data_IF_930342568364
#
_entry.id   IF_930342568364
#
_cell.length_a   1.000
_cell.length_b   1.000
_cell.length_c   1.000
_cell.angle_alpha   90.00
_cell.angle_beta   90.00
_cell.angle_gamma   90.00
#
_symmetry.space_group_name_H-M   'P 1'
#
loop_
_entity.id
_entity.type
_entity.pdbx_description
1 polymer ?
#
# COMPACT_ATOMS: atom_id res chain seq x y z
N UNK A 1 27.88 0.54 17.07
CA UNK A 1 26.81 0.68 16.92
C UNK A 1 26.48 -0.29 18.09
N UNK A 2 25.27 0.65 18.64
CA UNK A 2 25.27 -0.89 19.47
C UNK A 2 23.80 -0.94 19.59
N UNK A 3 22.93 -1.86 18.80
CA UNK A 3 21.14 -1.81 18.82
C UNK A 3 20.85 -1.79 20.09
N UNK A 4 21.24 -1.83 21.40
CA UNK A 4 20.76 -1.53 22.93
C UNK A 4 20.29 0.31 22.86
N UNK A 5 20.90 0.82 22.28
CA UNK A 5 20.78 2.04 22.69
C UNK A 5 19.76 2.32 21.98
N UNK A 6 19.72 2.20 20.25
CA UNK A 6 18.54 2.39 19.54
C UNK A 6 17.49 1.81 20.05
N UNK A 7 17.39 0.81 20.40
CA UNK A 7 16.06 -0.40 20.93
C UNK A 7 15.81 0.88 21.93
N UNK A 8 16.43 1.01 23.19
CA UNK A 8 16.13 2.02 24.11
C UNK A 8 15.80 3.75 23.60
N UNK A 9 16.29 4.02 22.81
CA UNK A 9 15.93 5.44 22.20
C UNK A 9 14.15 5.17 21.32
N UNK A 10 14.11 4.12 20.86
CA UNK A 10 12.49 3.27 20.36
C UNK A 10 11.91 3.53 21.13
N UNK A 11 12.23 2.76 22.24
CA UNK A 11 11.00 2.61 23.66
C UNK A 11 11.13 3.93 24.43
N UNK A 12 12.01 4.97 24.50
CA UNK A 12 11.68 6.55 25.28
C UNK A 12 10.98 6.81 24.00
N UNK A 13 10.68 7.18 22.81
CA UNK A 13 9.55 7.91 22.44
C UNK A 13 8.55 7.34 21.44
N UNK A 14 8.83 6.04 21.85
CA UNK A 14 6.87 5.06 21.57
C UNK A 14 5.69 5.89 21.18
N UNK A 15 5.67 6.46 22.18
CA UNK A 15 4.53 7.40 22.18
C UNK A 15 4.51 8.45 21.24
N UNK A 16 5.66 9.69 20.86
CA UNK A 16 5.71 10.31 19.85
C UNK A 16 5.63 9.49 18.30
N UNK A 17 6.48 8.36 18.05
CA UNK A 17 6.29 7.36 16.91
C UNK A 17 4.96 7.25 16.86
N UNK A 18 3.77 6.62 17.72
CA UNK A 18 2.55 6.61 17.80
C UNK A 18 1.89 7.80 16.78
N UNK A 19 1.94 8.69 17.16
CA UNK A 19 1.22 9.86 17.22
C UNK A 19 1.64 10.47 16.14
N UNK A 20 2.82 10.06 15.22
CA UNK A 20 2.96 10.60 13.90
C UNK A 20 2.56 9.75 12.99
N UNK A 21 2.33 8.08 13.63
CA UNK A 21 1.21 7.10 12.43
C UNK A 21 -0.44 7.84 13.19
N UNK A 22 -0.61 8.30 13.96
CA UNK A 22 -2.30 8.39 14.03
C UNK A 22 -2.22 9.40 13.36
N UNK A 23 -1.60 10.73 13.29
CA UNK A 23 -1.74 12.22 12.32
C UNK A 23 -1.88 11.52 11.16
N UNK A 24 -0.82 10.73 10.19
CA UNK A 24 -0.64 10.12 8.74
C UNK A 24 -2.09 9.45 8.50
N UNK A 25 -2.46 8.48 9.76
CA UNK A 25 -3.86 8.28 9.51
C UNK A 25 -5.12 9.03 9.23
N UNK A 26 -5.07 9.82 10.73
CA UNK A 26 -6.24 11.01 10.27
C UNK A 26 -5.90 11.61 8.69
N UNK A 27 -4.98 11.61 8.30
CA UNK A 27 -5.28 12.44 6.73
C UNK A 27 -6.04 11.19 5.55
N UNK A 28 -7.02 11.57 5.29
CA UNK A 28 -7.36 10.45 4.02
C UNK A 28 -6.66 10.96 2.81
N UNK A 29 -6.64 9.67 2.52
CA UNK A 29 -6.05 9.50 0.92
C UNK A 29 -6.45 8.65 0.36
N UNK A 30 -7.49 8.79 -0.35
CA UNK A 30 -8.34 7.88 -1.34
C UNK A 30 -8.47 7.65 -2.29
N UNK A 31 -7.08 7.02 -3.21
CA UNK A 31 -6.59 6.72 -4.29
C UNK A 31 -7.90 6.88 -5.39
N UNK A 32 -8.91 6.28 -5.39
CA UNK A 32 -10.16 5.55 -5.85
C UNK A 32 -11.15 6.70 -6.05
N UNK A 33 -11.02 7.92 -5.21
CA UNK A 33 -11.99 9.27 -5.15
C UNK A 33 -11.05 10.43 -5.45
N UNK A 34 -9.94 10.25 -5.46
CA UNK A 34 -8.72 11.46 -5.61
C UNK A 34 -8.94 12.06 -4.10
N UNK A 35 -9.38 11.38 -2.78
CA UNK A 35 -9.53 12.77 -1.63
C UNK A 35 -8.02 12.96 -1.15
N UNK A 36 -7.99 13.72 -0.45
CA UNK A 36 -6.66 14.38 0.34
C UNK A 36 -5.49 13.61 -0.24
N UNK A 37 -5.04 13.24 -1.37
CA UNK A 37 -3.88 12.75 -2.15
C UNK A 37 -2.95 13.85 -2.43
N UNK A 38 -2.94 14.89 -2.30
CA UNK A 38 -1.84 15.86 -2.29
C UNK A 38 -1.70 16.36 -0.76
N UNK A 39 -2.27 16.78 -0.02
CA UNK A 39 -2.21 17.27 1.70
C UNK A 39 -1.44 15.79 2.30
N UNK A 40 -1.82 14.50 1.92
CA UNK A 40 -1.26 13.26 2.12
C UNK A 40 0.24 13.11 1.75
N UNK A 41 0.47 13.59 0.39
CA UNK A 41 1.80 13.87 -0.05
C UNK A 41 3.00 14.63 0.30
N UNK A 42 2.02 15.95 0.72
CA UNK A 42 3.02 17.00 1.33
C UNK A 42 3.11 16.01 3.15
N UNK A 43 2.17 15.57 3.47
CA UNK A 43 2.53 15.14 4.82
C UNK A 43 3.44 14.47 5.10
N UNK A 44 3.57 13.42 4.26
CA UNK A 44 4.60 12.26 3.96
C UNK A 44 6.29 13.03 3.70
N UNK A 45 5.95 14.04 3.07
CA UNK A 45 7.24 14.49 2.44
C UNK A 45 8.25 15.40 3.82
N UNK A 46 7.17 15.99 4.23
CA UNK A 46 7.43 16.69 5.78
C UNK A 46 7.84 15.76 7.20
N UNK A 47 7.41 14.73 6.49
CA UNK A 47 7.64 13.80 7.94
C UNK A 47 8.93 12.91 7.35
N UNK A 48 9.55 12.89 6.41
CA UNK A 48 10.81 12.81 5.82
C UNK A 48 11.58 13.63 5.85
N UNK A 49 11.45 14.91 5.93
CA UNK A 49 12.13 16.44 5.89
C UNK A 49 12.22 16.23 7.09
N UNK A 50 11.71 16.10 8.34
CA UNK A 50 12.10 16.40 9.91
C UNK A 50 12.71 15.30 10.38
N UNK A 51 12.90 13.97 9.70
CA UNK A 51 13.96 12.97 10.03
C UNK A 51 15.58 13.36 9.25
N UNK A 52 15.55 14.51 8.44
CA UNK A 52 16.59 14.96 7.87
C UNK A 52 17.15 14.26 6.49
N UNK A 53 16.19 13.86 5.41
CA UNK A 53 16.13 13.41 4.40
C UNK A 53 16.05 14.31 3.50
N UNK A 54 16.31 14.42 2.49
CA UNK A 54 16.31 15.18 1.27
C UNK A 54 15.38 14.34 0.34
N UNK A 55 14.40 15.28 0.18
CA UNK A 55 13.42 14.62 -0.63
C UNK A 55 12.90 15.59 -2.06
N UNK A 56 12.26 14.89 -3.03
CA UNK A 56 11.29 15.60 -4.19
C UNK A 56 9.80 15.02 -3.86
N UNK A 57 9.00 15.94 -3.98
CA UNK A 57 7.82 15.25 -4.77
C UNK A 57 8.07 15.22 -6.39
N UNK A 58 7.44 13.74 -6.54
CA UNK A 58 7.43 13.65 -8.37
C UNK A 58 6.22 13.88 -8.99
N UNK A 59 5.30 14.86 -9.51
CA UNK A 59 4.54 14.80 -10.29
C UNK A 59 4.28 14.26 -11.62
N UNK A 60 3.32 13.56 -11.95
CA UNK A 60 3.17 13.34 -13.14
C UNK A 60 2.12 14.07 -14.15
N UNK A 61 1.81 13.77 -15.32
CA UNK A 61 0.65 14.35 -16.23
C UNK A 61 -0.59 13.87 -15.93
N UNK A 62 -0.64 12.45 -14.95
CA UNK A 62 -2.06 11.59 -15.02
C UNK A 62 -2.09 10.83 -14.17
N UNK A 63 -1.14 10.89 -13.19
CA UNK A 63 -1.29 10.13 -11.88
C UNK A 63 -1.26 10.89 -10.25
N UNK A 64 -0.83 10.36 -8.90
CA UNK A 64 -1.45 11.19 -8.11
C UNK A 64 0.63 11.32 -7.69
N UNK A 65 1.21 12.31 -6.75
CA UNK A 65 2.34 12.48 -6.58
C UNK A 65 3.04 11.15 -5.94
N UNK A 66 4.38 11.64 -6.49
CA UNK A 66 5.06 10.39 -5.47
C UNK A 66 6.48 10.94 -4.68
N UNK A 67 6.46 10.59 -2.78
CA UNK A 67 6.99 11.06 -2.55
C UNK A 67 8.51 10.63 -2.61
N UNK A 68 9.93 11.42 -3.31
CA UNK A 68 11.00 10.43 -2.87
C UNK A 68 11.48 11.10 -1.68
N UNK A 69 12.00 10.17 -0.77
CA UNK A 69 13.22 10.60 0.39
C UNK A 69 14.74 9.92 0.22
N UNK A 70 15.78 10.56 0.55
CA UNK A 70 17.03 9.72 0.71
C UNK A 70 18.02 10.47 1.79
N UNK A 71 18.93 9.51 2.38
CA UNK A 71 19.75 10.12 3.03
C UNK A 71 20.88 9.07 2.46
N UNK A 72 22.04 9.47 2.52
CA UNK A 72 23.62 9.12 1.83
C UNK A 72 24.37 9.51 3.17
N UNK A 73 24.65 8.18 3.40
CA UNK A 73 25.97 8.28 4.43
C UNK A 73 27.30 8.64 3.84
N UNK A 74 27.85 8.62 4.50
CA UNK A 74 29.20 9.42 4.51
C UNK A 74 30.33 8.53 4.74
N UNK A 75 29.98 7.09 4.17
CA UNK A 75 30.76 5.72 4.60
C UNK A 75 30.09 4.54 3.45
N UNK A 76 29.07 4.79 3.86
CA UNK A 76 28.23 3.39 2.76
C UNK A 76 27.77 3.11 1.32
N UNK A 77 29.04 2.41 0.95
CA UNK A 77 28.72 1.95 -0.91
C UNK A 77 27.61 1.27 -0.90
N UNK A 78 26.39 0.93 -0.43
CA UNK A 78 25.05 0.23 -0.75
C UNK A 78 24.16 0.99 -0.43
N UNK A 79 22.66 0.23 -1.06
CA UNK A 79 22.32 1.44 -1.07
C UNK A 79 20.78 0.33 -1.12
N UNK A 80 19.83 0.67 0.04
CA UNK A 80 18.56 -0.06 0.49
C UNK A 80 17.20 1.27 -0.13
N UNK A 81 16.33 0.53 -0.60
CA UNK A 81 15.19 1.33 -1.28
C UNK A 81 14.04 0.75 -0.08
N UNK A 82 13.20 1.69 0.34
CA UNK A 82 11.58 0.99 1.19
C UNK A 82 10.69 2.09 0.21
N UNK A 83 9.93 0.36 -0.59
CA UNK A 83 8.77 1.19 -1.20
C UNK A 83 7.64 0.71 -0.30
N UNK A 84 6.59 2.32 -0.36
CA UNK A 84 5.90 2.18 0.59
C UNK A 84 4.25 2.94 -0.67
N UNK A 85 3.34 2.95 0.13
CA UNK A 85 2.70 3.99 -0.62
C UNK A 85 1.52 4.28 0.77
N UNK A 86 1.22 5.89 0.66
CA UNK A 86 0.44 6.98 1.72
C UNK A 86 -1.22 6.80 1.06
N UNK A 87 -1.43 6.07 0.20
CA UNK A 87 -2.88 5.87 -0.84
C UNK A 87 -3.36 5.29 0.15
N UNK A 88 -5.26 4.40 0.75
CA UNK A 88 -5.82 4.50 1.33
C UNK A 88 -6.96 3.47 0.26
N UNK A 89 -7.35 2.30 0.08
CA UNK A 89 -8.84 2.05 -0.02
C UNK A 89 -10.05 3.38 0.68
N UNK A 90 -11.36 2.91 -0.41
CA UNK A 90 -12.52 3.72 0.21
C UNK A 90 -13.14 2.91 1.62
N UNK A 91 -13.29 3.88 2.85
CA UNK A 91 -13.77 3.26 4.33
C UNK A 91 -15.28 2.75 3.90
N UNK A 92 -16.06 3.12 2.74
CA UNK A 92 -17.33 2.21 3.04
C UNK A 92 -17.57 1.22 3.19
N UNK A 93 -18.78 0.59 4.11
CA UNK A 93 -19.72 1.68 4.52
C UNK A 93 -19.29 2.48 5.99
N UNK A 94 -19.21 3.68 6.19
CA UNK A 94 -18.88 4.54 7.15
C UNK A 94 -19.80 3.88 8.41
N UNK A 95 -21.09 3.46 8.40
CA UNK A 95 -21.49 3.22 9.59
C UNK A 95 -21.02 2.02 10.02
N UNK A 96 -20.49 1.10 9.61
CA UNK A 96 -20.18 -0.27 9.90
C UNK A 96 -18.87 -0.16 11.32
N UNK A 97 -18.66 1.19 10.65
CA UNK A 97 -17.18 1.24 11.49
C UNK A 97 -17.29 1.92 13.09
N UNK A 98 -17.23 0.84 13.93
CA UNK A 98 -16.71 1.35 15.66
C UNK A 98 -16.32 2.55 15.84
N UNK A 99 -15.39 3.00 15.03
CA UNK A 99 -14.29 4.48 15.45
C UNK A 99 -14.67 4.90 13.84
N UNK A 100 -14.56 6.26 13.92
CA UNK A 100 -14.85 6.65 12.41
C UNK A 100 -13.32 6.76 11.60
N UNK A 101 -13.30 5.94 10.55
CA UNK A 101 -12.35 5.49 9.28
C UNK A 101 -10.96 6.63 9.89
N UNK A 102 -10.84 7.32 9.82
CA UNK A 102 -10.01 8.64 9.52
C UNK A 102 -9.94 9.16 11.07
N UNK A 103 -10.19 8.42 12.34
CA UNK A 103 -9.69 8.82 13.72
C UNK A 103 -8.47 8.86 14.20
N UNK A 104 -8.04 7.38 13.81
CA UNK A 104 -6.79 6.94 14.10
C UNK A 104 -6.81 6.83 15.58
N UNK A 105 -7.94 6.40 16.52
CA UNK A 105 -8.29 6.21 17.40
C UNK A 105 -7.64 5.27 18.43
N UNK A 106 -7.06 5.48 18.99
CA UNK A 106 -6.23 3.91 19.74
C UNK A 106 -7.09 3.93 21.02
N UNK A 107 -7.00 2.47 21.64
CA UNK A 107 -7.71 1.43 22.12
C UNK A 107 -7.38 0.42 22.32
N UNK A 108 -6.73 -0.14 23.75
CA UNK A 108 -6.32 -1.27 24.43
C UNK A 108 -4.84 -1.55 23.59
N UNK A 109 -3.84 -0.76 23.35
CA UNK A 109 -2.31 -0.70 22.34
C UNK A 109 -3.17 -0.81 20.93
N UNK A 110 -4.35 -0.59 20.57
CA UNK A 110 -4.23 -0.75 18.85
C UNK A 110 -4.77 0.53 18.20
N UNK A 111 -4.26 0.64 16.83
CA UNK A 111 -4.79 2.07 16.08
C UNK A 111 -5.99 1.93 15.38
N UNK A 112 -6.82 2.19 15.52
CA UNK A 112 -7.88 1.87 14.92
C UNK A 112 -7.92 3.21 13.88
N UNK A 113 -7.61 2.77 12.33
CA UNK A 113 -8.41 3.41 11.27
C UNK A 113 -7.82 3.15 9.62
N UNK A 114 -8.76 3.68 8.59
CA UNK A 114 -8.29 3.11 7.29
C UNK A 114 -6.59 3.54 7.33
N UNK A 115 -5.85 3.08 6.72
CA UNK A 115 -4.53 3.21 6.32
C UNK A 115 -3.45 2.64 7.39
N UNK A 116 -4.30 2.13 8.21
CA UNK A 116 -3.49 2.23 9.85
C UNK A 116 -2.57 1.25 9.52
N UNK A 117 -2.41 0.08 9.23
CA UNK A 117 -1.83 -1.66 8.61
C UNK A 117 -1.46 -1.29 6.78
N UNK A 118 -2.26 -0.85 6.61
CA UNK A 118 -2.19 -0.98 5.25
C UNK A 118 -2.26 0.43 3.83
N UNK A 119 -0.98 1.61 4.10
CA UNK A 119 0.45 0.91 4.25
C UNK A 119 1.30 2.09 5.14
N UNK A 120 0.35 3.20 5.89
CA UNK A 120 0.62 3.92 6.78
C UNK A 120 1.78 3.27 7.84
N UNK A 121 1.05 2.52 8.59
CA UNK A 121 2.31 1.84 10.25
C UNK A 121 3.54 1.04 9.23
N UNK A 122 3.65 0.81 7.99
CA UNK A 122 4.74 -0.25 6.90
C UNK A 122 5.42 1.34 7.08
N UNK A 123 5.46 2.14 6.52
CA UNK A 123 6.07 3.51 5.94
C UNK A 123 6.55 3.88 7.55
N UNK A 124 5.83 4.54 8.44
CA UNK A 124 5.94 5.18 9.63
C UNK A 124 7.49 4.38 10.38
N UNK A 125 6.83 3.03 10.79
CA UNK A 125 7.89 2.35 11.30
C UNK A 125 8.98 1.99 10.79
N UNK A 126 9.17 2.03 9.36
CA UNK A 126 10.56 2.34 8.23
C UNK A 126 10.98 3.37 8.96
N UNK A 127 10.41 4.29 8.89
CA UNK A 127 10.62 5.89 8.72
C UNK A 127 11.40 6.28 9.98
N UNK A 128 11.01 5.31 11.26
CA UNK A 128 11.03 5.94 12.87
C UNK A 128 12.06 4.87 13.49
N UNK A 129 12.69 3.85 12.28
CA UNK A 129 14.01 2.86 12.68
C UNK A 129 14.96 3.68 11.92
N UNK A 130 15.03 4.03 10.89
CA UNK A 130 15.46 5.46 10.15
C UNK A 130 15.92 6.30 11.22
N UNK A 131 14.99 7.69 11.73
CA UNK A 131 14.98 8.10 12.28
C UNK A 131 15.61 7.78 13.79
N UNK A 132 15.86 6.97 14.47
CA UNK A 132 16.48 6.22 15.63
C UNK A 132 17.77 6.35 15.40
N UNK A 133 17.98 5.60 14.69
CA UNK A 133 19.54 4.93 14.17
C UNK A 133 20.33 6.40 13.82
N UNK A 134 19.31 7.54 13.13
CA UNK A 134 20.13 8.43 12.97
C UNK A 134 20.46 9.55 14.19
N UNK A 135 19.45 9.63 14.95
CA UNK A 135 19.52 10.30 16.53
C UNK A 135 20.24 10.07 17.70
N UNK A 136 20.90 8.66 17.57
CA UNK A 136 21.90 7.43 18.41
C UNK A 136 23.31 7.83 17.16
N UNK A 137 23.64 7.76 16.25
CA UNK A 137 24.59 7.46 15.86
C UNK A 137 25.33 8.31 14.96
N UNK A 138 24.10 9.64 14.67
CA UNK A 138 24.59 10.37 13.55
C UNK A 138 24.60 10.14 12.38
N UNK A 139 24.94 9.27 11.97
CA UNK A 139 24.73 8.23 10.75
C UNK A 139 24.67 6.98 10.50
N UNK A 140 24.23 6.60 9.35
CA UNK A 140 23.56 5.19 8.60
C UNK A 140 24.63 4.25 8.06
N UNK A 141 24.73 3.02 8.31
CA UNK A 141 25.20 1.86 8.18
C UNK A 141 25.44 1.81 6.36
N UNK A 142 24.25 2.16 5.47
CA UNK A 142 23.74 2.04 4.39
C UNK A 142 23.06 3.34 3.66
N UNK A 143 22.96 3.27 2.82
CA UNK A 143 22.22 5.13 1.91
C UNK A 143 20.84 3.96 1.76
N UNK A 144 19.80 4.92 2.34
CA UNK A 144 18.64 5.29 2.58
C UNK A 144 17.77 5.86 1.56
N UNK A 145 17.04 5.28 0.72
CA UNK A 145 15.94 5.91 -0.28
C UNK A 145 14.30 5.41 0.13
N UNK A 146 13.56 6.13 0.15
CA UNK A 146 11.86 6.09 0.56
C UNK A 146 11.52 6.43 -1.22
N UNK A 147 10.63 5.55 -1.63
CA UNK A 147 9.61 5.44 -2.19
C UNK A 147 8.21 5.61 -2.25
N UNK A 148 7.33 6.59 -1.83
CA UNK A 148 5.91 6.18 -1.33
C UNK A 148 5.02 7.08 -2.36
N UNK A 149 4.39 5.88 -2.58
CA UNK A 149 3.40 6.37 -3.64
C UNK A 149 2.57 6.42 -3.52
N UNK A 150 1.22 7.26 -4.25
CA UNK A 150 -0.36 7.06 -3.89
C UNK A 150 -1.45 6.51 -5.01
N UNK A 151 -0.71 5.55 -5.56
CA UNK A 151 -1.90 4.61 -6.77
C UNK A 151 -1.83 3.38 -6.64
N UNK A 152 -1.22 2.38 -5.26
CA UNK A 152 -1.55 1.15 -5.36
C UNK A 152 -2.46 0.71 -4.77
N UNK A 153 -3.40 1.44 -4.27
CA UNK A 153 -5.17 0.46 -4.14
C UNK A 153 -5.85 0.98 -5.02
N UNK A 154 -5.45 1.51 -6.34
CA UNK A 154 -6.20 1.37 -7.99
C UNK A 154 -4.81 0.94 -8.87
N UNK A 155 -3.87 0.25 -8.42
CA UNK A 155 -2.72 -0.59 -9.25
C UNK A 155 -1.63 -0.33 -9.48
N UNK A 156 -1.22 1.34 -9.20
CA UNK A 156 -0.26 1.60 -9.67
C UNK A 156 -0.09 1.94 -11.04
N UNK A 157 -0.88 2.37 -11.50
CA UNK A 157 -0.94 2.62 -13.39
C UNK A 157 0.10 3.49 -13.97
N UNK A 158 0.55 4.56 -12.72
CA UNK A 158 1.37 5.42 -13.33
C UNK A 158 3.24 5.16 -13.03
N UNK A 159 3.59 4.08 -12.01
CA UNK A 159 4.76 3.57 -11.36
C UNK A 159 5.45 3.61 -12.39
N UNK A 160 5.35 2.45 -12.87
CA UNK A 160 6.54 1.87 -14.15
C UNK A 160 6.78 3.53 -15.00
N UNK A 161 6.21 4.14 -15.18
CA UNK A 161 6.76 5.55 -16.09
C UNK A 161 7.45 6.67 -15.19
N UNK A 162 7.01 6.68 -13.98
CA UNK A 162 7.83 7.49 -12.97
C UNK A 162 9.01 6.86 -12.69
N UNK A 163 9.65 5.39 -12.76
CA UNK A 163 10.68 4.89 -12.70
C UNK A 163 11.60 4.91 -13.61
N UNK A 164 10.92 5.12 -14.83
CA UNK A 164 11.31 5.09 -15.96
C UNK A 164 12.53 6.72 -16.16
N UNK A 165 11.56 7.20 -15.95
CA UNK A 165 12.12 8.98 -16.15
C UNK A 165 12.85 9.35 -15.22
N UNK A 166 12.82 8.76 -13.99
CA UNK A 166 13.57 8.80 -12.96
C UNK A 166 14.78 7.70 -12.16
N UNK A 167 14.72 7.05 -13.53
CA UNK A 167 15.37 5.75 -12.62
C UNK A 167 16.98 5.74 -11.57
N UNK A 168 18.00 6.91 -12.25
CA UNK A 168 19.03 6.95 -10.98
C UNK A 168 18.39 7.80 -9.43
N UNK A 169 17.32 8.03 -9.65
CA UNK A 169 16.52 7.88 -7.93
C UNK A 169 16.24 6.44 -7.15
N UNK A 170 15.56 6.15 -8.42
CA UNK A 170 15.03 4.62 -7.98
C UNK A 170 16.04 3.16 -7.99
N UNK A 171 17.57 3.40 -8.16
CA UNK A 171 18.35 2.07 -8.35
C UNK A 171 18.88 2.29 -6.85
N UNK A 172 18.95 1.20 -6.89
CA UNK A 172 19.25 0.73 -5.37
C UNK A 172 19.60 -0.94 -5.55
N UNK A 173 20.34 -0.90 -4.33
CA UNK A 173 21.56 -2.70 -3.82
C UNK A 173 20.03 -3.77 -3.64
N UNK A 174 19.15 -2.98 -2.96
CA UNK A 174 17.69 -3.98 -2.31
C UNK A 174 16.89 -3.26 -2.18
N UNK A 175 16.00 -3.60 -1.95
CA UNK A 175 14.45 -3.24 -2.30
C UNK A 175 13.57 -4.05 -0.94
N UNK A 176 12.87 -3.12 -0.02
CA UNK A 176 12.16 -3.53 1.14
C UNK A 176 10.71 -3.20 0.44
N UNK A 177 9.82 -4.70 0.03
CA UNK A 177 8.72 -3.66 -0.83
C UNK A 177 7.53 -3.32 0.79
N UNK A 178 6.38 -2.92 0.71
CA UNK A 178 5.77 -2.45 1.43
C UNK A 178 4.71 -3.11 3.00
N UNK A 179 4.90 -4.57 2.46
CA UNK A 179 4.17 -5.26 3.38
C UNK A 179 4.91 -5.78 4.14
N UNK A 180 4.53 -6.01 5.63
CA UNK A 180 5.29 -6.94 6.33
C UNK A 180 4.46 -7.43 7.70
N UNK A 181 4.64 -8.32 8.81
CA UNK A 181 3.40 -8.34 9.74
C UNK A 181 4.00 -9.83 10.55
N UNK A 182 3.40 -10.17 11.82
CA UNK A 182 3.99 -11.25 12.51
C UNK A 182 2.65 -11.82 12.93
N UNK A 183 2.89 -13.19 13.10
CA UNK A 183 1.84 -13.92 13.63
C UNK A 183 1.08 -13.32 14.62
N UNK A 184 0.35 -14.80 14.91
CA UNK A 184 -0.43 -14.65 16.27
C UNK A 184 0.47 -14.79 17.36
N UNK A 185 1.91 -15.07 17.37
CA UNK A 185 2.44 -15.39 18.05
C UNK A 185 3.69 -14.84 18.19
N UNK A 186 3.76 -13.75 17.30
CA UNK A 186 4.57 -12.94 16.94
C UNK A 186 6.09 -12.88 16.64
N UNK A 187 6.03 -13.87 15.96
CA UNK A 187 7.07 -14.07 14.57
C UNK A 187 6.66 -13.62 13.66
N UNK A 188 7.85 -12.76 13.01
CA UNK A 188 8.28 -12.22 11.63
C UNK A 188 7.59 -13.19 10.69
N UNK A 189 7.32 -12.43 9.83
CA UNK A 189 6.77 -13.09 8.04
C UNK A 189 8.02 -12.13 7.23
N UNK A 190 8.32 -13.34 6.82
CA UNK A 190 9.22 -13.01 5.25
C UNK A 190 8.54 -13.34 4.12
N UNK A 191 7.92 -12.41 3.55
CA UNK A 191 7.34 -12.81 1.84
C UNK A 191 8.83 -12.72 0.65
N UNK A 192 8.56 -13.85 0.00
CA UNK A 192 9.93 -13.91 -1.00
C UNK A 192 9.13 -13.82 -2.32
N UNK A 193 7.87 -14.24 -2.57
CA UNK A 193 7.05 -13.78 -3.85
C UNK A 193 5.47 -13.11 -3.29
N UNK A 194 4.71 -12.43 -4.29
CA UNK A 194 3.35 -12.45 -4.46
C UNK A 194 2.40 -12.70 -5.74
N UNK A 195 1.16 -13.30 -5.60
CA UNK A 195 0.52 -13.63 -6.85
C UNK A 195 0.30 -12.21 -7.44
N UNK A 196 0.58 -12.25 -8.81
CA UNK A 196 -0.05 -11.34 -10.11
C UNK A 196 -1.62 -11.55 -9.48
N UNK A 197 -2.46 -10.00 -10.20
CA UNK A 197 -3.79 -9.84 -10.71
C UNK A 197 -4.07 -9.60 -11.92
N UNK A 198 -5.24 -10.50 -12.07
CA UNK A 198 -6.14 -9.73 -13.22
C UNK A 198 -7.43 -9.48 -12.65
N UNK A 199 -7.72 -8.48 -13.42
CA UNK A 199 -9.30 -8.01 -13.14
C UNK A 199 -9.92 -7.82 -14.34
N UNK A 200 -11.14 -8.45 -14.49
CA UNK A 200 -11.58 -8.17 -15.99
C UNK A 200 -13.46 -7.45 -15.31
N UNK A 201 -13.71 -6.88 -15.99
CA UNK A 201 -15.23 -6.56 -15.88
C UNK A 201 -16.25 -7.11 -17.02
N UNK A 202 -17.37 -7.73 -16.68
CA UNK A 202 -18.52 -8.16 -17.29
C UNK A 202 -19.26 -7.37 -17.59
N UNK A 203 -19.76 -6.96 -18.57
CA UNK A 203 -21.06 -6.59 -19.15
C UNK A 203 -22.07 -7.28 -19.81
N UNK A 204 -23.24 -7.37 -19.58
CA UNK A 204 -24.25 -8.04 -20.06
C UNK A 204 -25.09 -6.60 -20.59
N UNK A 205 -25.69 -6.60 -22.07
CA UNK A 205 -26.60 -5.96 -21.76
C UNK A 205 -28.02 -6.77 -22.44
N UNK A 206 -29.63 -5.73 -22.41
CA UNK A 206 -30.47 -6.49 -22.93
C UNK A 206 -31.21 -5.14 -23.74
N UNK A 207 -32.80 -4.94 -23.09
CA UNK A 207 -33.79 -3.62 -23.51
C UNK A 207 -32.47 -2.81 -23.28
N UNK A 208 -33.16 -1.72 -24.21
CA UNK A 208 -32.48 -0.24 -24.06
C UNK A 208 -33.00 0.69 -22.80
N UNK A 209 -33.60 -0.28 -22.05
CA UNK A 209 -34.11 0.37 -20.83
C UNK A 209 -34.41 -0.31 -19.42
N UNK A 210 -34.64 -0.18 -18.38
CA UNK A 210 -34.99 -1.19 -17.49
C UNK A 210 -36.49 -1.15 -17.58
N UNK A 211 -37.34 -2.65 -17.39
CA UNK A 211 -38.14 -3.13 -17.75
C UNK A 211 -38.70 -3.66 -16.65
N UNK A 212 -40.43 -3.23 -16.28
CA UNK A 212 -41.02 -3.91 -15.08
C UNK A 212 -40.91 -5.66 -15.51
N UNK A 213 -40.94 -6.05 -14.26
CA UNK A 213 -40.66 -7.43 -14.38
C UNK A 213 -41.20 -8.48 -14.60
N UNK A 214 -42.59 -8.23 -14.75
CA UNK A 214 -43.40 -9.39 -15.33
C UNK A 214 -43.24 -9.65 -16.69
N UNK A 215 -42.53 -8.87 -17.37
CA UNK A 215 -42.37 -8.56 -18.58
C UNK A 215 -40.71 -9.99 -18.33
N UNK A 216 -39.74 -10.65 -18.05
CA UNK A 216 -38.77 -11.16 -17.62
C UNK A 216 -39.24 -12.85 -18.64
N UNK A 217 -40.81 -13.24 -18.70
CA UNK A 217 -40.92 -14.31 -19.72
C UNK A 217 -40.62 -13.84 -21.36
N UNK A 218 -40.63 -12.83 -21.98
CA UNK A 218 -40.61 -11.74 -22.76
C UNK A 218 -39.71 -11.45 -23.30
N UNK A 219 -38.36 -11.26 -22.72
CA UNK A 219 -37.11 -10.30 -22.72
C UNK A 219 -35.91 -10.81 -21.83
N UNK A 220 -34.60 -10.93 -22.79
CA UNK A 220 -33.76 -11.22 -22.34
C UNK A 220 -33.36 -10.53 -21.07
N UNK A 221 -33.26 -11.30 -19.63
CA UNK A 221 -32.48 -10.75 -18.41
C UNK A 221 -30.77 -10.79 -19.31
N UNK A 222 -29.96 -9.77 -18.59
CA UNK A 222 -28.86 -9.43 -18.61
C UNK A 222 -27.85 -10.27 -17.46
N UNK A 223 -28.98 -9.87 -16.37
CA UNK A 223 -28.26 -10.57 -14.82
C UNK A 223 -28.53 -12.27 -14.97
N UNK A 224 -29.19 -12.94 -15.94
CA UNK A 224 -29.38 -14.26 -16.02
C UNK A 224 -27.77 -14.74 -17.22
N UNK A 225 -27.52 -13.39 -18.46
CA UNK A 225 -26.60 -14.04 -19.01
C UNK A 225 -24.97 -13.90 -18.08
N UNK A 226 -24.99 -12.89 -17.42
CA UNK A 226 -23.74 -13.12 -16.37
C UNK A 226 -23.84 -14.14 -15.34
N UNK A 227 -25.07 -14.75 -14.61
CA UNK A 227 -25.05 -15.65 -13.78
C UNK A 227 -24.48 -17.19 -14.74
N UNK A 228 -25.21 -17.39 -15.55
CA UNK A 228 -24.59 -18.43 -16.61
C UNK A 228 -23.45 -18.42 -16.76
N UNK A 229 -22.75 -16.78 -17.32
CA UNK A 229 -21.38 -16.75 -17.64
C UNK A 229 -20.07 -17.26 -16.42
N UNK A 230 -20.71 -16.40 -15.67
CA UNK A 230 -19.98 -16.96 -14.30
C UNK A 230 -19.84 -18.30 -14.15
N UNK A 231 -20.67 -19.01 -13.76
CA UNK A 231 -20.70 -20.38 -13.87
C UNK A 231 -20.01 -21.44 -15.18
N UNK A 232 -18.97 -20.53 -15.61
CA UNK A 232 -18.36 -21.45 -16.94
C UNK A 232 -16.89 -20.98 -16.69
N UNK A 233 -16.59 -19.60 -15.50
CA UNK A 233 -14.92 -19.24 -15.05
C UNK A 233 -14.43 -20.71 -14.37
N UNK A 234 -15.66 -21.31 -13.37
CA UNK A 234 -15.04 -21.84 -12.02
C UNK A 234 -16.20 -22.60 -11.39
N UNK A 235 -15.67 -24.25 -11.45
CA UNK A 235 -16.64 -25.53 -10.88
C UNK A 235 -16.88 -25.58 -9.35
N UNK A 236 -17.40 -26.03 -9.09
CA UNK A 236 -18.31 -26.12 -7.55
C UNK A 236 -17.21 -26.67 -6.65
N UNK A 237 -16.16 -27.15 -6.98
CA UNK A 237 -14.81 -28.27 -6.52
C UNK A 237 -13.82 -26.68 -6.08
N UNK A 238 -13.98 -25.64 -6.83
CA UNK A 238 -13.10 -24.17 -7.02
C UNK A 238 -12.23 -24.36 -8.23
N UNK A 239 -12.30 -24.96 -9.07
CA UNK A 239 -11.31 -25.49 -10.08
C UNK A 239 -11.50 -24.64 -10.94
N UNK A 240 -10.84 -24.13 -11.87
CA UNK A 240 -10.96 -23.13 -12.73
C UNK A 240 -10.59 -23.45 -14.16
N UNK A 241 -12.35 -23.29 -15.06
CA UNK A 241 -12.38 -23.58 -15.67
C UNK A 241 -12.13 -23.30 -17.48
N UNK A 242 -11.18 -22.17 -17.02
CA UNK A 242 -10.86 -21.55 -18.63
C UNK A 242 -9.84 -22.43 -19.15
N UNK A 243 -10.00 -22.09 -20.39
CA UNK A 243 -8.83 -23.14 -21.14
C UNK A 243 -7.21 -22.84 -20.96
N UNK A 244 -6.69 -23.58 -20.98
CA UNK A 244 -5.30 -23.08 -21.03
C UNK A 244 -4.63 -22.56 -19.23
N UNK A 245 -5.60 -22.42 -18.91
CA UNK A 245 -5.61 -21.62 -17.19
C UNK A 245 -4.58 -22.04 -16.48
N UNK A 246 -4.53 -23.80 -17.02
CA UNK A 246 -3.07 -24.65 -15.87
C UNK A 246 -1.67 -24.97 -16.51
N UNK A 247 -1.89 -24.53 -17.74
CA UNK A 247 -0.64 -24.72 -18.62
C UNK A 247 1.10 -24.18 -18.17
N UNK A 248 1.10 -22.98 -17.60
CA UNK A 248 1.89 -22.02 -16.69
C UNK A 248 2.36 -22.24 -15.66
N UNK A 249 0.95 -23.32 -15.12
CA UNK A 249 1.26 -22.94 -13.20
C UNK A 249 2.43 -24.31 -13.09
N UNK A 250 3.51 -23.85 -12.84
CA UNK A 250 4.63 -24.58 -11.69
C UNK A 250 4.07 -25.25 -11.10
N UNK A 251 4.72 -26.79 -10.83
CA UNK A 251 3.98 -27.77 -9.56
C UNK A 251 5.17 -27.24 -8.34
N UNK A 252 4.52 -27.27 -7.33
CA UNK A 252 5.16 -26.97 -6.26
C UNK A 252 6.87 -27.49 -6.11
N UNK A 253 7.57 -26.92 -5.75
CA UNK A 253 8.92 -27.44 -5.39
C UNK A 253 9.33 -28.23 -4.46
N UNK A 254 9.71 -29.54 -4.68
CA UNK A 254 10.02 -29.97 -3.26
C UNK A 254 10.68 -29.49 -1.98
#
# INVERSE_FOLDING_TARGET
MSLKEVYGHIDANADAFVNDLVKLVRQPSVSAKGEGIEACADLVEKMLKKVGLSTKILRTKKGNPVVYGEFKSKSAKKTLLFYNHYDVQPPEPIEKWTYPPFSGKIVDGKIFGRGATDNKGNFVSRLKAVQSLLEVNGDLPINIKFFVEGEEEIGSPNLEPVIKENKPLFSADAAIWEFGGTNRQGRPHLYLGLKGVLSVEMMAYGASKDVHSANAPLIVNPAWRLVWALNLLKAADEKILIDGFYENVLPPSA
#
